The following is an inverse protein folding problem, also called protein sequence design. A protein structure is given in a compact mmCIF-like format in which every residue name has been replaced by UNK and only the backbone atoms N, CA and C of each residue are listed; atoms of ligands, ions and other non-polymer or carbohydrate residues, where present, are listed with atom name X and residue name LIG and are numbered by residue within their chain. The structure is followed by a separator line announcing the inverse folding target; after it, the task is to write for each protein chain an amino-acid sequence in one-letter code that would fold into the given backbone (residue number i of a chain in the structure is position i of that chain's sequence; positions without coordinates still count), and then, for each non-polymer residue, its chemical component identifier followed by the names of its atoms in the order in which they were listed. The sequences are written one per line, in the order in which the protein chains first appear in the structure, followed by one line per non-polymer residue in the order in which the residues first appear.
data_IF_248333942584
#
_entry.id   IF_248333942584
#
_cell.length_a   1.000
_cell.length_b   1.000
_cell.length_c   1.000
_cell.angle_alpha   90.00
_cell.angle_beta   90.00
_cell.angle_gamma   90.00
#
_symmetry.space_group_name_H-M   'P 1'
#
loop_
_entity.id
_entity.type
_entity.pdbx_description
1 polymer ?
#
# COMPACT_ATOMS: atom_id res chain seq x y z
N UNK A 1 24.29 21.68 4.50
CA UNK A 1 22.87 21.11 3.99
C UNK A 1 22.67 19.95 3.03
N UNK A 2 22.33 19.23 2.87
CA UNK A 2 22.53 17.82 1.99
C UNK A 2 21.26 18.52 0.88
N UNK A 3 21.30 18.27 -0.10
CA UNK A 3 20.25 18.62 -1.22
C UNK A 3 19.45 17.60 -1.19
N UNK A 4 17.96 17.95 -1.19
CA UNK A 4 16.83 17.03 -1.09
C UNK A 4 17.43 16.95 -3.07
N UNK A 5 17.33 15.36 -3.63
CA UNK A 5 17.80 15.21 -5.34
C UNK A 5 15.95 14.46 -4.78
N UNK A 6 15.40 14.45 -6.22
CA UNK A 6 14.37 14.34 -6.92
C UNK A 6 14.85 13.14 -7.84
N UNK A 7 14.72 11.39 -7.62
CA UNK A 7 15.33 10.70 -8.44
C UNK A 7 13.65 10.30 -9.24
N UNK A 8 13.43 10.37 -10.36
CA UNK A 8 12.56 9.80 -11.64
C UNK A 8 12.70 8.39 -11.93
N UNK A 9 11.78 7.60 -11.79
CA UNK A 9 12.60 5.89 -12.55
C UNK A 9 10.57 5.54 -12.95
N UNK A 10 11.12 5.07 -14.71
CA UNK A 10 10.14 4.65 -14.79
C UNK A 10 10.38 3.40 -15.22
N UNK A 11 9.26 1.92 -15.48
CA UNK A 11 9.16 0.73 -15.99
C UNK A 11 8.38 0.77 -16.81
N UNK A 12 8.46 -0.37 -17.84
CA UNK A 12 7.36 -0.76 -18.81
C UNK A 12 6.64 -1.93 -18.17
N UNK A 13 6.30 -2.72 -16.98
CA UNK A 13 5.65 -3.16 -16.38
C UNK A 13 4.72 -2.90 -15.93
N UNK A 14 3.38 -3.93 -15.22
CA UNK A 14 2.30 -3.09 -15.24
C UNK A 14 2.39 -2.10 -14.30
N UNK A 15 1.16 -0.96 -14.43
CA UNK A 15 1.37 0.23 -14.22
C UNK A 15 0.97 0.23 -11.93
N UNK A 16 2.26 0.78 -11.46
CA UNK A 16 2.00 0.61 -10.01
C UNK A 16 1.00 2.08 -9.76
N UNK A 17 -0.16 1.66 -9.33
CA UNK A 17 -0.94 2.76 -9.15
C UNK A 17 -1.29 2.96 -7.11
N UNK A 18 -1.27 4.41 -6.95
CA UNK A 18 -2.19 4.72 -6.18
C UNK A 18 -0.65 3.97 -4.74
N UNK A 19 0.49 4.87 -4.79
CA UNK A 19 1.79 3.99 -4.08
C UNK A 19 1.10 4.99 -2.18
N UNK A 20 1.17 4.27 -1.48
CA UNK A 20 1.29 4.84 0.00
C UNK A 20 2.08 3.84 0.71
N UNK A 21 3.22 4.89 1.46
CA UNK A 21 4.51 4.46 2.56
C UNK A 21 4.05 4.97 3.66
N UNK A 22 4.25 4.32 4.61
CA UNK A 22 4.44 4.38 5.80
C UNK A 22 6.38 4.21 6.58
N UNK A 23 6.60 4.50 7.49
CA UNK A 23 7.73 4.17 8.38
C UNK A 23 7.31 3.72 9.62
N UNK A 24 7.87 2.30 9.64
CA UNK A 24 7.08 1.83 11.13
C UNK A 24 8.26 1.78 12.27
N UNK A 25 9.42 2.51 11.98
CA UNK A 25 10.54 3.27 12.94
C UNK A 25 11.85 2.31 12.52
N UNK A 26 12.05 1.50 11.77
CA UNK A 26 12.77 0.32 11.34
C UNK A 26 12.89 0.11 9.89
N UNK A 27 11.66 0.54 9.14
CA UNK A 27 12.13 0.61 7.95
C UNK A 27 10.64 1.20 6.95
N UNK A 28 10.90 1.34 5.82
CA UNK A 28 9.39 2.03 5.36
C UNK A 28 8.75 0.95 4.43
N UNK A 29 7.62 0.68 4.62
CA UNK A 29 6.67 -0.29 4.18
C UNK A 29 5.80 0.55 2.80
N UNK A 30 5.58 -0.04 1.93
CA UNK A 30 4.93 0.68 0.79
C UNK A 30 3.96 -0.25 0.30
N UNK A 31 2.70 0.12 0.27
CA UNK A 31 1.33 -0.32 -0.42
C UNK A 31 0.94 0.33 -1.80
N UNK A 32 0.64 -0.81 -3.16
CA UNK A 32 0.56 -0.04 -4.39
C UNK A 32 -0.74 -1.00 -4.87
N UNK A 33 -1.95 -0.59 -5.86
CA UNK A 33 -2.53 -1.18 -6.65
C UNK A 33 -1.65 -1.91 -8.18
N UNK A 34 -2.03 -2.98 -8.28
CA UNK A 34 -1.53 -3.22 -9.68
C UNK A 34 -2.46 -3.90 -10.13
N UNK A 35 -3.32 -3.66 -11.19
CA UNK A 35 -4.57 -4.90 -11.60
C UNK A 35 -5.46 -5.39 -10.52
N UNK A 36 -5.84 -4.29 -9.87
CA UNK A 36 -7.35 -4.64 -8.51
C UNK A 36 -6.29 -5.47 -7.64
N UNK A 37 -5.62 -5.27 -7.79
CA UNK A 37 -4.58 -6.35 -6.32
C UNK A 37 -3.46 -5.38 -5.44
N UNK A 38 -3.61 -5.83 -4.61
CA UNK A 38 -2.98 -4.93 -3.58
C UNK A 38 -0.77 -5.51 -3.20
N UNK A 39 -0.20 -5.22 -3.63
CA UNK A 39 1.21 -5.67 -3.05
C UNK A 39 1.51 -4.87 -2.28
N UNK A 40 2.34 -5.28 -1.63
CA UNK A 40 3.33 -4.55 -0.25
C UNK A 40 4.68 -4.94 -0.52
N UNK A 41 5.29 -3.49 -0.45
CA UNK A 41 7.93 -3.67 -0.74
C UNK A 41 8.10 -2.95 0.52
N UNK A 42 9.01 -3.31 0.96
CA UNK A 42 9.90 -2.96 2.09
C UNK A 42 11.57 -2.36 1.69
N UNK A 43 11.83 -1.10 2.37
CA UNK A 43 12.63 -0.40 2.08
C UNK A 43 13.30 0.56 3.26
N UNK A 44 14.62 0.21 3.32
CA UNK A 44 15.41 1.06 4.63
C UNK A 44 15.47 2.98 4.35
N UNK A 45 15.22 2.65 3.24
CA UNK A 45 16.30 3.93 2.53
C UNK A 45 15.33 4.68 1.25
N UNK A 46 13.95 4.38 1.22
CA UNK A 46 13.06 4.61 0.45
C UNK A 46 13.34 4.82 -1.12
N UNK A 47 15.08 3.79 -1.43
CA UNK A 47 15.32 4.01 -2.77
C UNK A 47 15.19 2.26 -3.28
N UNK A 48 15.76 1.54 -2.74
CA UNK A 48 15.85 0.18 -3.01
C UNK A 48 14.92 -0.98 -2.39
N UNK A 49 14.12 -0.99 -2.75
CA UNK A 49 12.82 -2.21 -2.42
C UNK A 49 12.80 -3.47 -2.56
N UNK A 50 12.33 -4.35 -1.55
CA UNK A 50 11.75 -5.41 -2.03
C UNK A 50 11.23 -5.92 -3.45
N UNK A 51 11.33 -7.61 -2.97
CA UNK A 51 10.46 -8.07 -3.85
C UNK A 51 9.24 -7.73 -3.50
N UNK A 52 8.13 -7.84 -4.72
CA UNK A 52 6.65 -7.68 -4.16
C UNK A 52 5.72 -8.87 -3.80
N UNK A 53 5.34 -8.62 -2.78
CA UNK A 53 4.65 -9.77 -1.87
C UNK A 53 2.95 -9.22 -2.41
N UNK A 54 2.19 -10.22 -2.84
CA UNK A 54 0.55 -9.89 -2.82
C UNK A 54 0.09 -9.77 -1.71
N UNK A 55 -0.66 -8.95 -0.68
CA UNK A 55 -1.20 -8.80 -0.10
C UNK A 55 -2.62 -9.47 0.07
N UNK A 56 -3.23 -10.01 1.03
CA UNK A 56 -4.29 -10.64 1.15
C UNK A 56 -5.50 -9.79 1.47
N UNK A 57 -6.42 -9.82 0.67
CA UNK A 57 -7.23 -8.37 0.79
C UNK A 57 -8.73 -9.37 1.22
N UNK A 58 -9.80 -9.15 1.74
CA UNK A 58 -11.04 -9.68 2.67
C UNK A 58 -12.08 -8.56 2.71
N UNK A 59 -13.18 -9.15 2.76
CA UNK A 59 -14.39 -8.28 3.45
C UNK A 59 -15.02 -7.54 1.97
N UNK A 60 -14.22 -7.73 0.82
CA UNK A 60 -15.33 -7.13 -0.38
C UNK A 60 -16.26 -8.22 -0.49
N UNK A 61 -17.55 -7.86 -0.98
CA UNK A 61 -18.25 -8.45 -2.37
C UNK A 61 -17.99 -8.63 -3.38
N UNK A 62 -18.28 -9.72 -4.09
CA UNK A 62 -17.79 -10.02 -5.15
C UNK A 62 -18.11 -9.03 -6.73
N UNK A 63 -16.39 -9.52 -7.09
CA UNK A 63 -16.50 -8.29 -8.58
C UNK A 63 -16.06 -6.80 -7.94
N UNK A 64 -15.51 -6.32 -6.73
CA UNK A 64 -14.99 -5.14 -5.92
C UNK A 64 -13.59 -5.50 -5.78
N UNK A 65 -12.72 -4.50 -5.91
CA UNK A 65 -11.62 -4.25 -5.83
C UNK A 65 -11.02 -3.53 -5.31
N UNK A 66 -9.90 -2.67 -5.00
CA UNK A 66 -9.39 -1.51 -4.41
C UNK A 66 -8.42 -0.86 -5.85
N UNK A 67 -9.01 0.56 -6.17
CA UNK A 67 -8.32 0.90 -7.18
C UNK A 67 -7.58 1.80 -6.69
N UNK A 68 -7.84 2.50 -5.41
CA UNK A 68 -6.87 3.47 -4.97
C UNK A 68 -6.36 3.23 -3.56
N UNK A 69 -5.39 3.49 -2.73
CA UNK A 69 -5.68 3.28 -1.45
C UNK A 69 -4.62 4.67 -0.44
N UNK A 70 -4.76 4.62 0.18
CA UNK A 70 -4.34 5.62 1.41
C UNK A 70 -4.11 4.76 3.21
N UNK A 71 -2.58 4.50 3.50
CA UNK A 71 -2.61 3.85 4.30
C UNK A 71 -1.87 4.32 5.48
N UNK A 72 -2.47 4.60 7.08
CA UNK A 72 -1.77 5.59 8.20
C UNK A 72 -1.41 4.08 9.26
N UNK A 73 -0.03 4.33 9.68
CA UNK A 73 0.50 3.53 10.66
C UNK A 73 -0.24 4.59 11.65
N UNK A 74 -1.03 3.66 13.24
CA UNK A 74 -1.23 4.66 13.83
C UNK A 74 -0.06 4.45 15.52
N UNK A 75 -0.66 5.38 16.30
CA UNK A 75 0.93 5.12 17.37
C UNK A 75 0.74 3.67 18.46
N UNK A 76 -0.44 3.10 18.54
CA UNK A 76 0.06 1.61 18.51
C UNK A 76 0.30 0.94 17.93
N UNK A 77 0.50 0.39 16.61
CA UNK A 77 0.99 -0.15 15.84
C UNK A 77 0.10 -0.53 14.60
N UNK A 78 -1.27 -0.31 14.56
CA UNK A 78 -2.37 -1.07 13.54
C UNK A 78 -2.03 -0.16 12.74
N UNK A 79 -1.87 -0.76 11.47
CA UNK A 79 -2.44 -0.13 9.96
C UNK A 79 -3.92 -0.32 9.65
N UNK A 80 -4.29 1.38 9.08
CA UNK A 80 -5.36 1.32 8.95
C UNK A 80 -5.57 2.19 7.24
N UNK A 81 -6.71 1.77 6.14
CA UNK A 81 -6.49 2.01 4.92
C UNK A 81 -8.09 3.05 4.48
N UNK A 82 -7.66 3.63 4.10
CA UNK A 82 -8.66 4.36 3.18
C UNK A 82 -8.57 4.11 1.92
N UNK A 83 -9.73 3.23 1.50
CA UNK A 83 -9.72 2.31 -0.15
C UNK A 83 -10.66 3.10 -0.76
N UNK A 84 -10.09 3.52 -1.87
CA UNK A 84 -11.41 3.83 -3.13
C UNK A 84 -11.71 2.52 -3.78
N UNK A 85 -12.43 2.27 -3.93
CA UNK A 85 -13.21 0.89 -5.15
C UNK A 85 -13.31 1.28 -6.15
N UNK A 86 -13.67 0.27 -7.24
CA UNK A 86 -13.81 0.71 -8.65
C UNK A 86 -15.13 0.73 -8.63
N UNK A 87 -15.81 0.65 -7.86
CA UNK A 87 -17.60 1.15 -7.64
C UNK A 87 -17.84 2.92 -7.04
N UNK A 88 -16.52 3.21 -6.74
CA UNK A 88 -16.73 4.75 -6.65
C UNK A 88 -17.29 4.88 -5.43
N UNK A 89 -17.01 3.93 -4.63
CA UNK A 89 -17.22 3.81 -3.18
C UNK A 89 -15.76 3.83 -2.11
N UNK A 90 -15.89 4.00 -1.19
CA UNK A 90 -14.86 4.32 0.12
C UNK A 90 -14.91 2.92 1.02
N UNK A 91 -14.55 2.36 1.61
CA UNK A 91 -14.24 1.04 2.32
C UNK A 91 -13.25 1.59 3.42
N UNK A 92 -13.29 1.42 4.32
CA UNK A 92 -11.85 1.37 5.58
C UNK A 92 -11.35 -0.17 5.65
N UNK A 93 -10.35 -0.20 6.21
CA UNK A 93 -9.67 -1.67 6.26
C UNK A 93 -8.54 -1.39 7.58
N UNK A 94 -8.61 -2.65 7.97
CA UNK A 94 -7.85 -2.59 9.06
C UNK A 94 -6.73 -3.99 9.02
N UNK A 95 -5.94 -3.56 9.27
CA UNK A 95 -4.64 -4.86 9.29
C UNK A 95 -3.85 -4.78 10.92
N UNK A 96 -3.57 -6.15 11.30
CA UNK A 96 -2.77 -6.29 12.39
C UNK A 96 -1.56 -7.52 12.33
N UNK A 97 -1.67 -7.33 11.15
CA UNK A 97 -0.50 -8.24 10.59
C UNK A 97 0.99 -7.61 10.08
N UNK A 98 0.95 -6.15 10.10
CA UNK A 98 2.10 -5.32 9.37
C UNK A 98 1.60 -5.27 7.71
N UNK A 99 0.59 -5.26 7.85
CA UNK A 99 -0.31 -4.94 6.00
C UNK A 99 0.25 -6.29 5.00
N UNK A 100 0.32 -7.35 5.79
CA UNK A 100 0.55 -8.52 4.81
C UNK A 100 -1.26 -9.23 4.65
N UNK A 101 -2.44 -8.69 5.14
CA UNK A 101 -3.63 -8.98 5.23
C UNK A 101 -4.65 -7.77 5.37
N UNK A 102 -5.66 -7.26 4.71
CA UNK A 102 -6.27 -6.01 4.97
C UNK A 102 -7.50 -6.80 5.22
N UNK A 103 -8.69 -6.41 6.33
CA UNK A 103 -10.42 -6.64 6.32
C UNK A 103 -10.86 -5.68 5.71
N UNK A 104 -11.40 -5.62 4.64
CA UNK A 104 -12.24 -3.76 4.51
C UNK A 104 -13.77 -3.98 4.57
N UNK A 105 -14.36 -3.28 5.15
CA UNK A 105 -15.96 -2.85 5.39
C UNK A 105 -16.51 -1.68 4.33
#
# INVERSE_FOLDING_TARGET
MDKASIVITSSNTPIMMSPTVVHDGTQFIMWYNSGGNIYKRTSIDCYTWSDEVKTTVTGLTSGKYVFHLDVYLSGDGRLEMLAALNTNRLAYGLSLDGGDSWVLE
#
